data_IF_960754068553
#
_entry.id   IF_960754068553
#
_cell.length_a   1.000
_cell.length_b   1.000
_cell.length_c   1.000
_cell.angle_alpha   90.00
_cell.angle_beta   90.00
_cell.angle_gamma   90.00
#
_symmetry.space_group_name_H-M   'P 1'
#
loop_
_entity.id
_entity.type
_entity.pdbx_description
1 polymer ?
#
# COMPACT_ATOMS: atom_id res chain seq x y z
N UNK A 1 5.29 12.20 -13.97
CA UNK A 1 5.71 10.61 -13.21
C UNK A 1 4.57 10.10 -12.40
N UNK A 2 4.23 8.92 -13.17
CA UNK A 2 2.78 7.37 -12.75
C UNK A 2 3.44 7.40 -11.59
N UNK A 3 2.69 7.13 -10.64
CA UNK A 3 2.77 6.60 -9.47
C UNK A 3 3.09 4.83 -9.68
N UNK A 4 3.78 4.26 -9.63
CA UNK A 4 4.16 3.06 -9.57
C UNK A 4 3.42 2.08 -8.78
N UNK A 5 2.78 1.48 -9.05
CA UNK A 5 2.24 0.19 -7.97
C UNK A 5 3.64 -0.63 -7.11
N UNK A 6 2.94 -0.32 -5.57
CA UNK A 6 4.09 -1.43 -4.74
C UNK A 6 3.27 -2.31 -3.80
N UNK A 7 4.03 -3.46 -3.81
CA UNK A 7 3.33 -4.54 -3.20
C UNK A 7 3.99 -5.07 -2.14
N UNK A 8 3.07 -5.04 -1.20
CA UNK A 8 3.14 -5.68 0.58
C UNK A 8 2.94 -7.51 0.39
N UNK A 9 4.21 -8.06 1.24
CA UNK A 9 4.28 -9.55 0.93
C UNK A 9 3.71 -10.41 2.88
N UNK A 10 2.63 -10.46 2.52
CA UNK A 10 2.43 -11.36 4.16
C UNK A 10 2.32 -12.48 3.82
N UNK A 11 3.13 -13.16 5.25
CA UNK A 11 3.34 -14.53 5.45
C UNK A 11 2.96 -14.82 6.59
N UNK A 12 1.79 -15.42 6.96
CA UNK A 12 1.21 -16.12 8.09
C UNK A 12 2.39 -17.15 9.05
N UNK A 13 2.72 -17.25 9.73
CA UNK A 13 3.41 -18.61 10.70
C UNK A 13 2.79 -19.57 10.55
N UNK A 14 3.88 -20.87 10.44
CA UNK A 14 2.83 -22.15 9.89
C UNK A 14 1.97 -22.32 10.78
N UNK A 15 2.05 -22.36 11.66
CA UNK A 15 1.22 -22.34 13.02
C UNK A 15 -0.52 -21.92 12.97
N UNK A 16 -0.39 -21.18 12.26
CA UNK A 16 -1.68 -20.35 11.70
C UNK A 16 -2.23 -20.16 11.07
N UNK A 17 -2.96 -21.14 10.59
CA UNK A 17 -3.61 -20.84 9.11
C UNK A 17 -4.31 -19.76 9.08
N UNK A 18 -3.86 -18.77 8.02
CA UNK A 18 -4.61 -18.26 7.70
C UNK A 18 -5.29 -18.55 6.17
N UNK A 19 -6.82 -18.51 6.01
CA UNK A 19 -6.84 -18.50 4.35
C UNK A 19 -7.51 -17.02 3.92
N UNK A 20 -7.99 -16.34 4.42
CA UNK A 20 -8.49 -14.62 4.12
C UNK A 20 -7.58 -13.60 4.80
N UNK A 21 -7.19 -12.34 4.24
CA UNK A 21 -6.85 -11.13 4.92
C UNK A 21 -8.07 -10.02 3.96
N UNK A 22 -8.48 -9.50 5.50
CA UNK A 22 -9.20 -8.44 5.33
C UNK A 22 -8.16 -7.26 4.89
N UNK A 23 -8.32 -6.34 3.91
CA UNK A 23 -7.22 -5.31 3.25
C UNK A 23 -7.83 -4.07 3.56
N UNK A 24 -7.91 -2.93 4.37
CA UNK A 24 -8.66 -1.37 3.87
C UNK A 24 -7.31 -0.59 3.95
N UNK A 25 -7.63 0.40 2.82
CA UNK A 25 -7.16 1.51 3.17
C UNK A 25 -8.04 2.90 3.45
N UNK A 26 -7.13 3.79 4.68
CA UNK A 26 -8.06 4.75 4.79
C UNK A 26 -8.04 6.06 4.02
N UNK A 27 -7.81 5.69 2.47
CA UNK A 27 -7.47 6.63 1.55
C UNK A 27 -8.02 6.45 0.51
N UNK A 28 -9.14 6.59 -0.25
CA UNK A 28 -9.64 6.52 -1.27
C UNK A 28 -8.87 6.45 -2.71
N UNK A 29 -7.70 7.23 -2.73
CA UNK A 29 -6.63 7.40 -3.29
C UNK A 29 -5.97 6.43 -3.82
N UNK A 30 -5.94 5.24 -2.99
CA UNK A 30 -5.15 4.20 -3.05
C UNK A 30 -5.72 3.01 -2.86
N UNK A 31 -5.99 2.45 -4.14
CA UNK A 31 -6.95 0.76 -4.28
C UNK A 31 -5.86 -0.38 -3.94
N UNK A 32 -6.38 -1.16 -3.08
CA UNK A 32 -5.79 -2.17 -2.46
C UNK A 32 -6.14 -3.37 -3.49
N UNK A 33 -5.69 -4.34 -3.62
CA UNK A 33 -6.21 -5.98 -4.37
C UNK A 33 -5.02 -6.44 -3.52
N UNK A 34 -5.86 -7.12 -3.17
CA UNK A 34 -5.47 -8.90 -2.61
C UNK A 34 -5.41 -10.37 -3.38
N UNK A 35 -4.18 -10.82 -3.22
CA UNK A 35 -3.96 -12.19 -4.00
C UNK A 35 -3.47 -12.67 -3.08
N UNK A 36 -3.58 -14.34 -2.97
CA UNK A 36 -3.10 -15.66 -2.24
C UNK A 36 -2.46 -15.99 -3.07
N UNK A 37 -1.18 -15.93 -3.22
CA UNK A 37 0.11 -16.97 -3.45
C UNK A 37 0.32 -18.32 -3.37
N UNK A 38 0.21 -18.54 -1.99
CA UNK A 38 0.38 -19.77 -1.10
C UNK A 38 -0.43 -19.85 0.33
N UNK A 39 -0.38 -21.09 0.44
CA UNK A 39 -0.75 -21.16 2.24
C UNK A 39 -0.40 -20.56 2.77
N UNK A 40 -1.43 -19.56 3.10
CA UNK A 40 -0.92 -18.39 4.54
C UNK A 40 -0.09 -17.51 4.04
N UNK A 41 0.28 -17.16 2.44
CA UNK A 41 0.99 -16.06 1.65
C UNK A 41 -0.04 -15.63 0.81
N UNK A 42 0.32 -14.29 1.20
CA UNK A 42 -0.70 -13.19 0.08
C UNK A 42 0.23 -11.70 -0.46
N UNK A 43 -0.08 -11.86 -1.32
CA UNK A 43 0.07 -10.66 -2.16
C UNK A 43 -0.60 -9.22 -1.76
N UNK A 44 -0.37 -7.97 -1.59
CA UNK A 44 -1.16 -6.61 -1.43
C UNK A 44 -0.62 -5.56 -2.20
N UNK A 45 -1.34 -5.98 -2.93
CA UNK A 45 -1.01 -4.80 -4.42
C UNK A 45 -1.62 -3.25 -4.01
N UNK A 46 -0.57 -2.32 -3.82
CA UNK A 46 -1.15 -1.17 -3.39
C UNK A 46 -0.75 0.04 -4.68
N UNK A 47 -1.94 0.62 -5.40
CA UNK A 47 -1.73 0.82 -6.62
C UNK A 47 -2.79 2.83 -6.16
N UNK A 48 -1.19 3.11 -6.28
CA UNK A 48 -2.09 5.03 -6.10
C UNK A 48 -2.98 5.67 -7.20
N UNK A 49 -3.88 6.27 -6.87
CA UNK A 49 -4.29 6.77 -8.33
C UNK A 49 -3.47 7.72 -8.83
N UNK A 50 -3.36 8.71 -10.06
CA UNK A 50 -2.69 9.54 -10.45
C UNK A 50 -3.06 11.05 -9.51
N UNK A 51 -2.47 11.46 -8.90
CA UNK A 51 -2.53 12.80 -7.70
C UNK A 51 -1.53 13.86 -8.33
N UNK A 52 -2.04 15.00 -8.52
CA UNK A 52 -1.13 16.53 -8.34
C UNK A 52 -0.74 16.88 -7.17
N UNK A 53 -0.70 16.15 -5.57
CA UNK A 53 -0.85 16.84 -5.27
C UNK A 53 0.02 15.21 -4.12
N UNK A 54 0.78 15.31 -2.92
CA UNK A 54 0.97 14.18 -2.11
C UNK A 54 0.01 13.86 -1.50
N UNK A 55 0.39 12.11 -1.23
CA UNK A 55 -1.05 11.89 -0.35
C UNK A 55 -0.67 10.14 0.43
N UNK A 56 -1.26 10.58 1.27
CA UNK A 56 -0.99 9.28 1.94
C UNK A 56 -1.97 8.50 2.51
N UNK A 57 -1.84 7.24 2.77
CA UNK A 57 -3.09 6.09 3.62
C UNK A 57 -2.34 5.26 4.64
N UNK A 58 -3.09 4.74 5.42
CA UNK A 58 -3.12 3.58 6.43
C UNK A 58 -3.67 2.42 5.77
N UNK A 59 -2.98 1.65 5.37
CA UNK A 59 -3.12 -0.26 5.07
C UNK A 59 -3.67 -0.69 6.30
N UNK A 60 -4.68 -0.94 6.36
CA UNK A 60 -4.88 -2.21 7.30
C UNK A 60 -4.93 -3.17 7.11
N UNK A 61 -4.65 -4.48 8.26
CA UNK A 61 -4.48 -5.74 7.43
C UNK A 61 -4.73 -6.66 8.55
N UNK A 62 -5.61 -7.47 8.50
CA UNK A 62 -6.56 -8.17 9.41
C UNK A 62 -6.91 -9.74 9.32
N UNK A 63 -6.54 -10.38 9.42
CA UNK A 63 -6.85 -11.96 8.70
C UNK A 63 -8.12 -12.29 9.71
N UNK A 64 -8.78 -13.18 8.62
CA UNK A 64 -10.01 -13.44 9.27
C UNK A 64 -10.41 -13.77 10.77
N UNK A 65 -9.66 -14.90 11.06
CA UNK A 65 -9.45 -15.47 12.41
C UNK A 65 -8.55 -14.45 13.77
N UNK A 66 -7.70 -13.57 13.48
CA UNK A 66 -7.32 -12.94 14.35
C UNK A 66 -7.64 -11.27 14.57
N UNK A 67 -7.71 -11.30 15.71
CA UNK A 67 -7.94 -9.75 16.41
C UNK A 67 -6.55 -8.69 16.06
N UNK A 68 -5.80 -9.66 15.80
CA UNK A 68 -4.18 -8.90 15.83
C UNK A 68 -4.53 -8.01 14.33
N UNK A 69 -4.24 -7.05 14.01
CA UNK A 69 -4.41 -5.77 13.42
C UNK A 69 -2.79 -5.47 12.89
N UNK A 70 -2.45 -5.39 11.66
CA UNK A 70 -0.63 -5.17 11.32
C UNK A 70 -1.53 -3.94 10.68
N UNK A 71 -0.38 -2.91 10.96
CA UNK A 71 -0.59 -1.67 9.87
C UNK A 71 0.71 -1.33 8.60
N UNK A 72 0.29 -1.03 7.65
CA UNK A 72 1.46 0.01 6.58
C UNK A 72 0.70 1.05 6.16
N UNK A 73 1.90 1.66 6.07
CA UNK A 73 1.69 3.31 5.52
C UNK A 73 2.05 3.48 4.32
N UNK A 74 1.46 3.97 2.98
CA UNK A 74 1.73 4.29 1.86
C UNK A 74 1.39 5.94 1.59
N UNK A 75 2.59 6.35 1.04
CA UNK A 75 2.46 7.51 0.62
C UNK A 75 3.10 7.69 -0.40
N UNK A 76 2.40 8.97 -1.55
CA UNK A 76 3.07 9.45 -2.75
C UNK A 76 3.33 10.88 -2.96
N UNK A 77 4.43 11.17 -3.21
CA UNK A 77 4.81 12.27 -2.87
C UNK A 77 4.86 13.10 -4.66
N UNK A 78 4.49 14.21 -4.13
CA UNK A 78 4.37 14.71 -5.41
C UNK A 78 5.87 15.10 -6.15
N UNK A 79 6.18 14.92 -7.60
CA UNK A 79 7.73 14.97 -8.44
C UNK A 79 8.35 16.14 -7.84
N UNK A 80 9.55 15.92 -7.74
CA UNK A 80 10.07 17.35 -7.85
C UNK A 80 9.68 18.44 -8.47
N UNK A 81 9.43 19.49 -7.94
CA UNK A 81 9.36 20.97 -8.36
C UNK A 81 9.86 21.10 -9.51
N UNK A 82 10.10 21.77 -10.73
CA UNK A 82 11.29 21.90 -11.41
C UNK A 82 11.47 23.44 -10.60
N UNK A 83 13.13 23.05 -10.66
CA UNK A 83 13.50 24.35 -9.71
C UNK A 83 13.83 25.18 -10.82
N UNK A 84 13.01 26.03 -10.61
CA UNK A 84 13.17 27.51 -11.38
C UNK A 84 14.85 27.91 -11.24
N UNK A 85 15.26 27.97 -12.48
CA UNK A 85 16.63 28.16 -13.27
C UNK A 85 16.83 29.50 -12.49
N UNK A 86 18.14 29.55 -11.63
CA UNK A 86 18.36 31.39 -11.34
C UNK A 86 18.56 31.51 -12.43
N UNK A 87 17.72 32.72 -12.88
CA UNK A 87 17.82 33.51 -14.17
C UNK A 87 19.52 34.63 -13.02
N UNK A 88 20.55 34.14 -13.48
CA UNK A 88 21.38 35.26 -13.50
C UNK A 88 21.26 36.24 -14.15
N UNK A 89 21.39 37.42 -13.07
CA UNK A 89 21.81 38.78 -13.65
C UNK A 89 22.77 39.31 -14.13
#
# INVERSE_FOLDING_TARGET
>A
EEPKPKTITVKAAKEFPVKSLKVTSSNPVFQTKVEQTGSGEFKIDVQPAQTAKAAGTTITIQSENSPKISYATAIVTAGPAPTPASVAR
#
